data_IF_293604441603
#
_entry.id   IF_293604441603
#
_cell.length_a   1.000
_cell.length_b   1.000
_cell.length_c   1.000
_cell.angle_alpha   90.00
_cell.angle_beta   90.00
_cell.angle_gamma   90.00
#
_symmetry.space_group_name_H-M   'P 1'
#
loop_
_entity.id
_entity.type
_entity.pdbx_description
1 polymer ?
#
# COMPACT_ATOMS: atom_id res chain seq x y z
N UNK A 1 36.27 -49.01 64.29
CA UNK A 1 35.74 -50.46 63.48
C UNK A 1 35.34 -49.36 62.03
N UNK A 2 35.87 -49.73 60.92
CA UNK A 2 35.09 -48.63 59.92
C UNK A 2 33.91 -49.29 59.25
N UNK A 3 32.82 -48.25 59.10
CA UNK A 3 31.83 -48.90 58.03
C UNK A 3 31.61 -48.73 56.77
N UNK A 4 31.90 -49.68 56.01
CA UNK A 4 31.76 -49.48 54.44
C UNK A 4 30.04 -49.33 54.07
N UNK A 5 30.02 -48.39 53.46
CA UNK A 5 28.60 -47.61 52.61
C UNK A 5 28.61 -48.09 51.25
N UNK A 6 28.07 -49.13 50.80
CA UNK A 6 27.91 -49.50 49.27
C UNK A 6 26.89 -48.38 48.42
N UNK A 7 27.36 -48.31 47.33
CA UNK A 7 26.89 -47.19 46.59
C UNK A 7 25.45 -48.02 45.83
N UNK A 8 24.42 -47.93 46.15
CA UNK A 8 23.19 -48.30 45.21
C UNK A 8 22.83 -46.96 44.31
N UNK A 9 23.20 -47.69 43.05
CA UNK A 9 23.00 -46.38 41.87
C UNK A 9 21.43 -46.43 41.52
N UNK A 10 20.84 -45.26 41.48
CA UNK A 10 19.34 -44.98 41.15
C UNK A 10 19.20 -44.83 39.84
N UNK A 11 18.85 -45.57 39.41
CA UNK A 11 18.77 -45.18 37.40
C UNK A 11 17.40 -44.10 37.93
N UNK A 12 17.76 -43.21 36.99
CA UNK A 12 16.68 -42.29 36.86
C UNK A 12 15.92 -42.56 35.60
N UNK A 13 15.13 -42.52 35.37
CA UNK A 13 14.69 -42.72 33.58
C UNK A 13 13.93 -41.10 33.53
N UNK A 14 14.66 -40.62 32.42
CA UNK A 14 14.14 -39.02 32.68
C UNK A 14 12.63 -39.21 31.34
N UNK A 15 11.57 -38.88 31.51
CA UNK A 15 10.32 -38.92 31.28
C UNK A 15 10.60 -37.11 30.94
N UNK A 16 10.78 -37.61 28.73
CA UNK A 16 10.45 -36.63 27.70
C UNK A 16 9.41 -35.35 28.10
N UNK A 17 8.97 -34.57 28.96
CA UNK A 17 8.05 -33.69 28.94
C UNK A 17 7.76 -33.16 26.90
N UNK A 18 7.41 -33.73 26.68
CA UNK A 18 6.19 -33.21 25.58
C UNK A 18 5.78 -32.05 25.42
N UNK A 19 6.99 -30.75 25.18
CA UNK A 19 6.32 -29.55 25.18
C UNK A 19 5.35 -29.17 24.04
N UNK A 20 3.90 -29.04 24.55
CA UNK A 20 2.78 -28.85 23.21
C UNK A 20 2.97 -27.61 22.99
N UNK A 21 3.54 -27.03 21.74
CA UNK A 21 3.27 -26.25 20.78
C UNK A 21 1.66 -25.59 21.12
N UNK A 22 1.63 -24.19 21.95
CA UNK A 22 0.14 -23.78 22.16
C UNK A 22 0.15 -22.98 20.23
N UNK A 23 -0.57 -23.67 19.59
CA UNK A 23 -1.17 -22.96 18.68
C UNK A 23 -1.52 -21.32 18.97
N UNK A 24 -0.70 -20.62 18.34
CA UNK A 24 -1.35 -18.97 18.23
C UNK A 24 -3.08 -19.49 18.36
N UNK A 25 -3.86 -18.59 19.06
CA UNK A 25 -5.23 -19.16 19.40
C UNK A 25 -6.03 -18.24 17.62
N UNK A 26 -7.17 -18.91 17.75
CA UNK A 26 -8.05 -18.28 16.23
C UNK A 26 -7.98 -16.50 16.33
N UNK A 27 -7.25 -15.97 15.70
CA UNK A 27 -7.23 -14.84 15.35
C UNK A 27 -8.80 -14.04 15.20
N UNK A 28 -8.77 -13.13 16.06
CA UNK A 28 -9.94 -12.58 16.61
C UNK A 28 -9.79 -11.30 15.79
N UNK A 29 -10.99 -11.10 14.82
CA UNK A 29 -11.05 -9.65 13.81
C UNK A 29 -12.74 -8.96 13.99
N UNK A 30 -12.35 -7.74 13.29
CA UNK A 30 -13.92 -7.17 13.49
C UNK A 30 -13.86 -6.62 12.09
N UNK A 31 -14.95 -7.05 11.19
CA UNK A 31 -14.80 -6.55 9.76
C UNK A 31 -15.89 -5.46 9.56
N UNK A 32 -15.25 -4.69 9.38
CA UNK A 32 -15.76 -3.62 9.32
C UNK A 32 -15.95 -3.10 7.79
N UNK A 33 -17.20 -3.06 7.26
CA UNK A 33 -17.83 -1.97 6.15
C UNK A 33 -17.40 -0.70 5.87
N UNK A 34 -16.10 -0.69 4.82
CA UNK A 34 -16.01 0.76 4.80
C UNK A 34 -17.05 1.61 3.86
N UNK A 35 -18.32 1.10 3.51
CA UNK A 35 -19.53 1.70 2.97
C UNK A 35 -18.81 2.29 1.28
N UNK A 36 -19.82 3.10 0.45
CA UNK A 36 -19.71 3.85 -0.61
C UNK A 36 -19.60 5.15 -0.23
N UNK A 37 -19.07 5.32 -1.90
CA UNK A 37 -19.00 7.01 -1.87
C UNK A 37 -20.26 7.69 -2.02
N UNK A 38 -21.22 6.89 -2.85
CA UNK A 38 -22.78 7.18 -3.20
C UNK A 38 -23.60 5.78 -3.18
N UNK A 39 -25.10 6.56 -2.55
CA UNK A 39 -25.43 5.01 -2.48
C UNK A 39 -25.92 4.38 -3.91
N UNK A 40 -25.72 2.90 -3.89
CA UNK A 40 -25.61 2.17 -5.55
C UNK A 40 -24.34 2.25 -6.45
N UNK A 41 -23.31 2.61 -5.71
CA UNK A 41 -22.13 2.60 -6.02
C UNK A 41 -21.63 1.38 -6.11
N UNK A 42 -20.26 1.33 -6.50
CA UNK A 42 -19.10 -0.10 -6.26
C UNK A 42 -17.81 0.72 -5.74
N UNK A 43 -17.12 0.12 -4.84
CA UNK A 43 -15.96 0.38 -4.76
C UNK A 43 -15.17 -0.77 -4.87
N UNK A 44 -13.78 -0.09 -4.98
CA UNK A 44 -12.88 -1.46 -5.03
C UNK A 44 -11.30 -0.56 -4.40
N UNK A 45 -10.71 -1.43 -2.96
CA UNK A 45 -9.64 -1.40 -2.73
C UNK A 45 -8.44 -1.68 -3.53
N UNK A 46 -7.62 -0.79 -3.11
CA UNK A 46 -6.47 -1.08 -3.74
C UNK A 46 -5.03 -0.88 -3.31
N UNK A 47 -4.83 -0.18 -1.79
CA UNK A 47 -4.35 -0.11 -1.20
C UNK A 47 -4.50 0.16 0.76
N UNK A 48 -3.56 0.15 1.55
CA UNK A 48 -3.31 0.60 2.88
C UNK A 48 -2.12 1.24 3.38
N UNK A 49 -2.40 2.34 4.41
CA UNK A 49 -1.13 2.91 4.79
C UNK A 49 -0.43 2.32 5.63
N UNK A 50 0.79 1.88 5.87
CA UNK A 50 1.62 0.81 6.89
C UNK A 50 1.27 0.93 8.04
N UNK A 51 0.69 1.95 8.43
CA UNK A 51 -0.17 2.08 9.86
C UNK A 51 -1.40 1.58 10.33
N UNK A 52 -2.31 1.30 9.09
CA UNK A 52 -3.49 0.87 8.64
C UNK A 52 -4.44 1.98 8.87
N UNK A 53 -4.22 3.45 8.93
CA UNK A 53 -5.21 4.18 8.91
C UNK A 53 -5.64 4.60 7.69
N UNK A 54 -4.75 4.53 6.74
CA UNK A 54 -5.94 4.85 5.49
C UNK A 54 -5.36 4.23 4.41
N UNK A 55 -7.22 3.82 3.85
CA UNK A 55 -7.37 3.02 2.90
C UNK A 55 -7.44 3.49 1.76
N UNK A 56 -7.16 3.03 0.22
CA UNK A 56 -7.39 4.11 -0.65
C UNK A 56 -7.89 2.95 -1.86
N UNK A 57 -8.25 3.37 -2.99
CA UNK A 57 -9.06 2.51 -4.10
C UNK A 57 -9.86 3.18 -5.03
N UNK A 58 -10.61 2.79 -5.43
CA UNK A 58 -11.36 3.28 -6.92
C UNK A 58 -12.96 3.09 -6.82
N UNK A 59 -14.07 4.14 -7.22
CA UNK A 59 -15.26 4.16 -7.18
C UNK A 59 -15.49 3.99 -8.90
N UNK A 60 -16.24 2.56 -8.94
CA UNK A 60 -16.69 1.92 -10.00
C UNK A 60 -17.63 3.00 -10.98
N UNK A 61 -18.75 3.72 -10.76
CA UNK A 61 -19.53 4.36 -10.78
C UNK A 61 -19.57 5.61 -10.96
N UNK A 62 -18.72 6.63 -10.45
CA UNK A 62 -18.55 7.30 -10.32
C UNK A 62 -17.27 7.42 -10.94
N UNK A 63 -16.34 7.03 -11.60
CA UNK A 63 -14.90 6.78 -12.11
C UNK A 63 -13.59 7.24 -11.35
N UNK A 64 -13.87 7.57 -9.64
CA UNK A 64 -12.89 8.39 -8.86
C UNK A 64 -12.41 7.30 -8.12
N UNK A 65 -11.29 8.10 -7.73
CA UNK A 65 -10.38 7.22 -6.42
C UNK A 65 -11.16 8.01 -5.43
N UNK A 66 -10.63 7.26 -4.39
CA UNK A 66 -10.99 7.60 -2.69
C UNK A 66 -10.10 6.90 -1.72
N UNK A 67 -10.58 7.86 -0.56
CA UNK A 67 -9.43 7.57 0.60
C UNK A 67 -10.85 7.19 1.64
N UNK A 68 -10.18 6.29 2.57
CA UNK A 68 -10.86 5.90 3.82
C UNK A 68 -10.33 6.23 4.89
N UNK A 69 -10.34 6.53 6.10
CA UNK A 69 -9.74 6.55 7.15
C UNK A 69 -11.36 6.29 8.62
N UNK A 70 -11.03 5.79 9.35
CA UNK A 70 -11.69 5.13 10.35
C UNK A 70 -12.63 6.09 10.96
N UNK A 71 -11.62 7.73 11.27
CA UNK A 71 -12.40 8.94 11.18
C UNK A 71 -13.46 9.64 10.64
N UNK A 72 -13.13 9.71 9.41
CA UNK A 72 -13.63 10.64 7.89
C UNK A 72 -14.21 9.46 7.36
N UNK A 73 -14.38 8.22 7.65
CA UNK A 73 -15.22 7.26 6.42
C UNK A 73 -14.74 7.14 5.06
N UNK A 74 -15.31 7.12 4.05
CA UNK A 74 -14.91 6.88 2.62
C UNK A 74 -15.50 8.73 2.29
N UNK A 75 -14.09 8.58 1.62
CA UNK A 75 -14.47 10.40 0.81
C UNK A 75 -14.02 9.94 -0.45
N UNK A 76 -14.66 10.41 -1.63
CA UNK A 76 -14.38 10.21 -3.28
C UNK A 76 -13.29 11.90 -3.23
N UNK A 77 -11.94 11.19 -4.10
CA UNK A 77 -11.16 12.09 -4.03
C UNK A 77 -11.43 13.08 -5.68
N UNK A 78 -10.97 13.83 -5.78
CA UNK A 78 -11.37 14.97 -7.42
C UNK A 78 -10.51 14.09 -8.06
N UNK A 79 -10.77 14.53 -9.48
CA UNK A 79 -10.01 13.84 -10.74
C UNK A 79 -9.63 15.28 -11.55
N UNK A 80 -8.43 15.08 -12.40
CA UNK A 80 -7.89 16.04 -13.28
C UNK A 80 -9.18 16.52 -14.64
N UNK A 81 -8.80 18.05 -14.08
CA UNK A 81 -10.19 18.39 -15.58
C UNK A 81 -9.73 17.40 -17.15
N UNK A 82 -8.70 17.41 -17.19
CA UNK A 82 -8.40 16.68 -18.59
C UNK A 82 -8.44 14.41 -18.41
N UNK A 83 -8.84 14.41 -17.23
CA UNK A 83 -8.61 12.96 -16.87
C UNK A 83 -9.73 12.71 -16.19
N UNK A 84 -11.11 12.06 -17.15
CA UNK A 84 -11.85 11.36 -16.39
C UNK A 84 -12.31 10.53 -15.33
N UNK A 85 -11.16 9.94 -15.17
CA UNK A 85 -10.72 8.61 -14.70
C UNK A 85 -9.55 8.51 -13.46
N UNK A 86 -9.70 7.92 -12.42
CA UNK A 86 -8.94 7.84 -11.29
C UNK A 86 -8.79 6.70 -10.61
N UNK A 87 -7.77 6.35 -10.09
CA UNK A 87 -7.47 5.27 -9.00
C UNK A 87 -6.38 5.55 -8.42
N UNK A 88 -6.43 5.44 -7.29
CA UNK A 88 -5.80 5.30 -6.00
C UNK A 88 -4.99 4.22 -5.95
N UNK A 89 -3.68 4.21 -5.64
CA UNK A 89 -3.01 2.94 -5.46
C UNK A 89 -1.94 2.68 -4.13
N UNK A 90 -1.63 3.89 -3.60
CA UNK A 90 -0.55 4.04 -2.38
C UNK A 90 -1.43 5.01 -1.68
N UNK A 91 -1.02 5.06 -0.52
CA UNK A 91 -0.91 5.77 0.91
C UNK A 91 -0.20 5.47 1.74
N UNK A 92 0.35 7.33 2.50
CA UNK A 92 1.31 7.47 3.46
C UNK A 92 0.48 7.41 4.95
N UNK A 93 0.87 7.26 5.63
CA UNK A 93 0.66 7.38 7.86
C UNK A 93 0.40 8.86 7.37
N UNK A 94 0.78 9.55 6.65
CA UNK A 94 0.54 11.16 6.84
C UNK A 94 -0.61 11.47 5.99
N UNK A 95 -1.76 10.88 5.37
CA UNK A 95 -2.75 10.80 4.27
C UNK A 95 -2.79 11.09 2.96
N UNK A 96 -1.16 11.57 2.99
CA UNK A 96 -1.21 11.59 0.94
C UNK A 96 -1.15 10.42 0.52
N UNK A 97 -1.84 10.55 -0.88
CA UNK A 97 -2.64 9.70 -1.31
C UNK A 97 -1.68 9.49 -2.66
N UNK A 98 -1.28 8.31 -3.50
CA UNK A 98 -0.70 8.78 -4.63
C UNK A 98 -2.10 7.80 -5.98
N UNK A 99 -1.81 7.83 -7.26
CA UNK A 99 -2.32 6.97 -8.49
C UNK A 99 -2.30 7.23 -9.36
N UNK A 100 -2.81 6.86 -10.36
CA UNK A 100 -3.14 7.26 -11.91
C UNK A 100 -4.33 7.82 -12.19
N UNK A 101 -4.13 8.96 -13.32
CA UNK A 101 -5.50 9.72 -13.83
C UNK A 101 -5.62 8.92 -15.15
N UNK A 102 -6.45 9.08 -15.80
CA UNK A 102 -6.81 8.39 -17.22
C UNK A 102 -8.05 9.07 -17.90
N UNK A 103 -7.88 9.06 -19.04
CA UNK A 103 -8.73 9.49 -20.52
C UNK A 103 -10.30 8.57 -20.21
N UNK A 104 -9.84 7.47 -20.05
CA UNK A 104 -10.80 6.61 -20.37
C UNK A 104 -10.57 5.32 -19.17
N UNK A 105 -12.06 4.47 -18.96
CA UNK A 105 -11.89 3.20 -17.84
C UNK A 105 -11.10 2.40 -18.09
N UNK A 106 -10.55 2.27 -19.46
CA UNK A 106 -9.47 1.23 -19.83
C UNK A 106 -7.75 1.70 -19.50
N UNK A 107 -7.77 2.75 -19.09
CA UNK A 107 -6.71 3.52 -18.75
C UNK A 107 -5.87 3.94 -19.25
N UNK A 108 -6.62 4.58 -20.74
CA UNK A 108 -5.70 5.43 -21.75
C UNK A 108 -5.09 6.32 -21.45
N UNK A 109 -3.74 6.96 -21.51
CA UNK A 109 -3.15 8.53 -21.29
C UNK A 109 -3.25 8.21 -19.90
N UNK A 110 -2.63 7.18 -19.39
CA UNK A 110 -2.09 7.63 -17.24
C UNK A 110 -1.20 8.59 -16.99
N UNK A 111 -1.57 9.58 -16.31
CA UNK A 111 -0.60 10.31 -15.73
C UNK A 111 -0.46 9.71 -14.19
N UNK A 112 0.56 10.26 -13.65
CA UNK A 112 0.71 10.10 -12.51
C UNK A 112 -0.04 11.15 -11.53
N UNK A 113 -0.44 10.79 -10.07
CA UNK A 113 -1.43 12.11 -9.60
C UNK A 113 -0.98 11.71 -8.08
N UNK A 114 -1.03 12.76 -7.37
CA UNK A 114 -0.61 12.52 -6.05
C UNK A 114 -2.07 13.71 -5.23
N UNK A 115 -2.93 13.38 -4.11
CA UNK A 115 -4.00 13.74 -3.73
C UNK A 115 -3.34 14.38 -1.97
N UNK A 116 -3.42 15.48 -1.65
CA UNK A 116 -2.74 15.82 -0.31
C UNK A 116 -3.69 17.42 -0.10
N UNK A 117 -4.27 17.33 1.12
CA UNK A 117 -5.16 18.71 1.42
C UNK A 117 -6.56 18.58 0.67
N UNK A 118 -6.90 17.50 -0.02
CA UNK A 118 -8.22 17.40 -0.82
C UNK A 118 -7.60 18.03 -2.52
N UNK A 119 -6.86 18.10 -2.65
CA UNK A 119 -6.04 18.78 -3.87
C UNK A 119 -5.69 17.55 -4.82
N UNK A 120 -5.76 17.42 -5.85
CA UNK A 120 -5.18 16.48 -7.05
C UNK A 120 -4.23 17.52 -7.60
N UNK A 121 -3.16 16.74 -7.40
CA UNK A 121 -1.54 17.24 -8.15
C UNK A 121 -1.14 16.17 -9.46
N UNK A 122 -0.99 16.81 -10.87
CA UNK A 122 -0.05 15.85 -11.89
C UNK A 122 1.52 15.60 -11.27
N UNK A 123 1.77 14.74 -11.15
CA UNK A 123 3.64 14.72 -10.85
C UNK A 123 4.22 14.58 -11.91
N UNK A 124 5.44 15.00 -12.30
CA UNK A 124 6.06 15.43 -13.27
C UNK A 124 6.29 14.00 -13.84
N UNK A 125 6.85 14.53 -15.08
CA UNK A 125 6.83 13.54 -16.82
C UNK A 125 8.26 14.07 -16.51
N UNK A 126 9.40 13.13 -16.56
CA UNK A 126 11.02 13.06 -16.99
C UNK A 126 10.82 13.19 -18.38
N UNK A 127 11.99 14.23 -19.27
CA UNK A 127 11.91 15.04 -20.21
C UNK A 127 11.56 13.91 -21.17
N UNK A 128 10.84 13.92 -22.17
CA UNK A 128 11.23 12.72 -23.13
C UNK A 128 9.74 11.56 -23.41
N UNK A 129 9.51 11.44 -22.19
CA UNK A 129 8.49 10.41 -21.27
C UNK A 129 6.63 11.28 -21.57
N UNK A 130 5.89 10.12 -21.92
CA UNK A 130 4.63 10.92 -22.53
C UNK A 130 3.65 10.97 -21.32
N UNK A 131 3.53 9.60 -20.56
CA UNK A 131 2.79 8.93 -19.95
C UNK A 131 3.52 8.09 -18.46
N UNK A 132 2.68 8.43 -16.94
CA UNK A 132 3.57 7.97 -15.78
C UNK A 132 2.32 7.52 -14.98
N UNK A 133 2.68 6.94 -14.13
CA UNK A 133 1.74 5.84 -12.88
C UNK A 133 2.71 6.40 -11.83
N UNK A 134 1.90 6.14 -10.39
CA UNK A 134 2.62 6.03 -9.33
C UNK A 134 1.54 5.23 -8.37
N UNK A 135 2.43 4.32 -7.39
CA UNK A 135 2.00 3.16 -6.94
C UNK A 135 2.27 3.08 -5.59
N UNK A 136 3.25 4.20 -4.97
CA UNK A 136 3.39 4.05 -3.67
C UNK A 136 4.16 5.25 -3.23
N UNK A 137 3.85 5.80 -1.72
CA UNK A 137 4.05 6.92 -1.33
C UNK A 137 4.32 7.18 0.26
N UNK A 138 5.69 7.50 0.33
CA UNK A 138 6.06 7.81 1.64
C UNK A 138 5.84 8.72 2.81
N UNK A 139 5.62 9.07 4.04
CA UNK A 139 5.39 10.13 4.57
C UNK A 139 6.59 11.88 4.65
N UNK A 140 7.46 11.03 3.59
CA UNK A 140 8.29 12.36 3.05
C UNK A 140 7.78 12.85 1.72
N UNK A 141 6.65 12.67 1.51
CA UNK A 141 6.06 12.41 -0.02
C UNK A 141 7.02 12.21 -1.27
N UNK A 142 7.97 11.74 -1.02
CA UNK A 142 8.80 10.57 -2.14
C UNK A 142 7.50 9.80 -2.74
N UNK A 143 7.08 9.64 -3.77
CA UNK A 143 6.18 8.72 -4.33
C UNK A 143 7.74 7.72 -5.58
N UNK A 144 7.23 6.57 -5.68
CA UNK A 144 7.53 5.38 -6.66
C UNK A 144 6.35 5.15 -8.21
N UNK A 145 6.82 4.52 -9.15
CA UNK A 145 5.91 4.43 -10.01
C UNK A 145 6.71 4.15 -11.02
N UNK A 146 6.13 3.66 -12.25
CA UNK A 146 6.52 4.29 -13.85
C UNK A 146 6.12 5.53 -14.36
N UNK A 147 7.38 5.52 -15.35
CA UNK A 147 7.10 6.22 -16.80
C UNK A 147 7.51 5.51 -18.09
N UNK A 148 6.33 6.20 -19.03
CA UNK A 148 7.12 5.63 -20.33
C UNK A 148 6.58 6.71 -21.96
N UNK A 149 7.06 6.01 -22.76
CA UNK A 149 7.01 6.49 -24.28
C UNK A 149 6.58 5.27 -24.86
N UNK A 150 5.07 5.18 -25.82
CA UNK A 150 4.84 4.16 -26.79
C UNK A 150 4.95 2.76 -25.19
N UNK A 151 5.66 2.30 -26.25
CA UNK A 151 5.77 0.57 -25.67
C UNK A 151 7.04 0.19 -24.68
N UNK A 152 7.77 1.28 -24.04
CA UNK A 152 8.53 1.33 -22.86
C UNK A 152 8.11 1.94 -21.82
N UNK A 153 8.31 1.30 -20.74
CA UNK A 153 8.10 1.97 -19.27
C UNK A 153 9.58 1.48 -18.47
N UNK A 154 9.60 2.54 -17.77
CA UNK A 154 11.17 2.86 -16.73
C UNK A 154 10.86 2.59 -15.20
N UNK A 155 11.58 2.36 -14.42
CA UNK A 155 11.00 2.77 -12.88
C UNK A 155 11.20 4.57 -12.65
N UNK A 156 10.64 4.93 -11.64
CA UNK A 156 10.73 6.24 -11.42
C UNK A 156 10.29 6.73 -10.29
N UNK A 157 11.42 7.46 -9.15
CA UNK A 157 11.08 8.35 -8.21
C UNK A 157 10.43 9.93 -8.57
N UNK A 158 9.63 10.28 -7.76
CA UNK A 158 8.82 11.67 -7.86
C UNK A 158 9.32 12.37 -6.77
N UNK A 159 9.92 13.14 -6.14
CA UNK A 159 10.36 14.10 -4.97
C UNK A 159 11.06 15.16 -5.53
N UNK A 160 9.97 16.29 -4.72
CA UNK A 160 10.46 17.49 -4.56
C UNK A 160 9.86 18.38 -5.82
N UNK A 161 9.08 18.08 -6.25
CA UNK A 161 8.55 18.43 -7.81
C UNK A 161 9.39 17.84 -8.61
N UNK A 162 10.34 17.13 -8.82
CA UNK A 162 10.71 16.23 -9.89
C UNK A 162 10.51 15.14 -9.78
N UNK A 163 11.08 14.21 -11.02
CA UNK A 163 10.96 12.57 -11.17
C UNK A 163 12.26 12.81 -11.84
N UNK A 164 12.79 11.57 -11.45
CA UNK A 164 14.08 10.65 -11.49
C UNK A 164 13.93 9.66 -12.07
N UNK A 165 14.40 8.58 -13.58
CA UNK A 165 14.08 7.69 -13.61
C UNK A 165 15.30 6.51 -12.92
N UNK A 166 15.17 5.53 -11.97
CA UNK A 166 15.70 4.59 -11.96
C UNK A 166 16.26 4.01 -12.73
N UNK A 167 17.77 4.10 -13.14
CA UNK A 167 18.39 3.62 -13.39
C UNK A 167 19.26 2.33 -13.72
N UNK A 168 19.56 2.35 -12.11
CA UNK A 168 20.11 1.11 -11.24
C UNK A 168 19.35 0.53 -10.14
N UNK A 169 19.04 -0.74 -9.93
CA UNK A 169 18.40 -1.24 -8.74
C UNK A 169 19.99 -1.17 -7.59
N UNK A 170 19.91 -0.39 -6.72
CA UNK A 170 20.69 -0.58 -5.96
C UNK A 170 21.05 -1.94 -5.50
N UNK A 171 22.05 -2.46 -5.67
CA UNK A 171 22.51 -3.98 -4.93
C UNK A 171 21.83 -4.47 -3.53
N UNK A 172 20.72 -5.22 -3.19
CA UNK A 172 20.34 -6.03 -2.37
C UNK A 172 21.25 -6.14 -1.19
N UNK A 173 20.93 -4.92 -0.46
CA UNK A 173 21.85 -5.40 0.71
C UNK A 173 21.62 -6.28 1.89
#
# INVERSE_FOLDING_TARGET
>A
MANVTLNAALLVAAAAAATSSAHAGTPQYDIIDLGVVSAGDAVQGNGISSDGTTAVGRTLGSNSAFSWTAGGGLVGLPKLPTHGYATATGASNSGMVVGTATTTFFGSSPLPVMWQGGAITQLPLPAGETFGRAFGVNNGGTAVGSVGSGVTEFGVMYAGGSASVITTAAGDG
#
